data_IF_533813945515
#
_entry.id   IF_533813945515
#
_cell.length_a   1.000
_cell.length_b   1.000
_cell.length_c   1.000
_cell.angle_alpha   90.00
_cell.angle_beta   90.00
_cell.angle_gamma   90.00
#
_symmetry.space_group_name_H-M   'P 1'
#
loop_
_entity.id
_entity.type
_entity.pdbx_description
1 polymer ?
#
# COMPACT_ATOMS: atom_id res chain seq x y z
N UNK A 1 19.85 61.68 2.37
CA UNK A 1 19.14 62.82 2.54
C UNK A 1 17.74 62.07 1.98
N UNK A 2 16.76 62.26 1.92
CA UNK A 2 14.99 61.97 1.92
C UNK A 2 14.69 62.59 0.20
N UNK A 3 13.76 62.07 -0.30
CA UNK A 3 12.68 60.67 -0.24
C UNK A 3 11.88 60.67 -1.22
N UNK A 4 10.93 59.85 -1.50
CA UNK A 4 9.67 59.53 -2.51
C UNK A 4 8.96 58.19 -2.16
N UNK A 5 7.85 57.79 -1.80
CA UNK A 5 6.43 58.99 -1.79
C UNK A 5 5.62 57.73 -1.39
N UNK A 6 4.33 58.75 -1.47
CA UNK A 6 2.70 58.03 -1.23
C UNK A 6 2.40 57.47 0.12
N UNK A 7 1.86 57.92 0.49
CA UNK A 7 0.29 58.34 0.18
C UNK A 7 -0.98 56.83 0.34
N UNK A 8 -1.82 56.78 1.67
CA UNK A 8 -3.40 56.89 2.04
C UNK A 8 -3.94 55.43 1.98
N UNK A 9 -4.41 54.49 2.74
CA UNK A 9 -5.45 53.75 3.67
C UNK A 9 -6.78 54.55 2.90
N UNK A 10 -7.24 53.12 1.89
CA UNK A 10 -8.69 52.26 1.55
C UNK A 10 -9.29 51.21 3.20
N UNK A 11 -10.49 51.89 3.35
CA UNK A 11 -11.65 50.81 3.80
C UNK A 11 -11.40 49.30 3.66
N UNK A 12 -11.02 48.47 4.28
CA UNK A 12 -11.55 46.56 3.74
C UNK A 12 -11.87 46.23 4.54
N UNK A 13 -13.07 46.81 5.84
CA UNK A 13 -13.29 45.86 6.69
C UNK A 13 -14.47 46.12 6.99
N UNK A 14 -15.83 45.32 6.06
CA UNK A 14 -17.00 44.85 5.99
C UNK A 14 -17.92 43.82 5.33
N UNK A 15 -16.48 43.46 4.49
CA UNK A 15 -16.94 42.38 3.35
C UNK A 15 -16.38 40.95 4.12
N UNK A 16 -15.58 40.67 5.12
CA UNK A 16 -15.28 39.38 5.45
C UNK A 16 -16.06 38.71 6.63
N UNK A 17 -17.24 39.70 6.68
CA UNK A 17 -18.02 38.92 8.00
C UNK A 17 -19.42 38.78 7.65
N UNK A 18 -19.81 38.58 5.65
CA UNK A 18 -20.66 38.69 5.51
C UNK A 18 -20.87 36.68 4.82
N UNK A 19 -19.35 36.70 4.19
CA UNK A 19 -19.36 35.51 3.79
C UNK A 19 -19.08 34.48 4.44
N UNK A 20 -18.50 34.47 6.27
CA UNK A 20 -18.61 33.37 6.73
C UNK A 20 -19.97 32.52 7.58
N UNK A 21 -21.04 33.55 7.33
CA UNK A 21 -22.34 33.59 7.45
C UNK A 21 -23.32 32.59 6.80
N UNK A 22 -22.51 32.33 5.83
CA UNK A 22 -23.71 31.76 4.43
C UNK A 22 -23.88 30.08 4.43
N UNK A 23 -22.30 29.82 5.04
CA UNK A 23 -21.98 27.95 4.48
C UNK A 23 -22.38 27.29 6.05
N UNK A 24 -22.85 27.73 7.00
CA UNK A 24 -23.67 27.13 8.13
C UNK A 24 -25.33 27.46 7.97
N UNK A 25 -25.67 26.69 6.91
CA UNK A 25 -27.05 25.53 7.46
C UNK A 25 -27.87 25.11 5.93
N UNK A 26 -28.14 23.46 6.56
CA UNK A 26 -28.64 22.45 5.43
C UNK A 26 -28.01 21.79 4.26
N UNK A 27 -27.02 21.20 4.86
CA UNK A 27 -27.09 19.64 4.05
C UNK A 27 -28.37 18.45 5.00
N UNK A 28 -29.23 18.90 4.40
CA UNK A 28 -30.37 18.53 4.68
C UNK A 28 -30.35 16.89 4.78
N UNK A 29 -30.88 16.05 6.09
CA UNK A 29 -30.82 14.86 6.14
C UNK A 29 -30.91 14.23 4.52
N UNK A 30 -32.19 15.09 3.99
CA UNK A 30 -32.62 14.69 2.52
C UNK A 30 -31.35 14.53 1.41
N UNK A 31 -30.61 15.53 1.51
CA UNK A 31 -29.48 15.41 0.82
C UNK A 31 -28.19 14.21 1.05
N UNK A 32 -28.30 13.84 2.22
CA UNK A 32 -27.36 13.22 2.36
C UNK A 32 -27.58 11.24 1.73
N UNK A 33 -29.33 11.20 2.15
CA UNK A 33 -30.24 10.45 1.53
C UNK A 33 -30.06 10.12 0.06
N UNK A 34 -30.55 11.21 -0.40
CA UNK A 34 -30.05 11.19 -2.22
C UNK A 34 -28.63 10.72 -2.50
N UNK A 35 -27.65 11.61 -1.81
CA UNK A 35 -26.58 10.87 -2.11
C UNK A 35 -25.97 9.61 -1.73
N UNK A 36 -26.28 9.72 -0.95
CA UNK A 36 -26.16 7.43 -0.56
C UNK A 36 -27.02 6.86 -1.34
N UNK A 37 -28.37 7.06 -1.49
CA UNK A 37 -28.85 6.66 -2.97
C UNK A 37 -28.19 6.52 -4.61
N UNK A 38 -27.59 7.69 -4.87
CA UNK A 38 -26.23 7.71 -5.91
C UNK A 38 -25.70 7.14 -5.81
N UNK A 39 -24.54 7.36 -5.22
CA UNK A 39 -23.66 6.46 -4.34
C UNK A 39 -23.90 4.38 -4.53
N UNK A 40 -25.28 4.31 -4.07
CA UNK A 40 -25.77 3.14 -4.30
C UNK A 40 -26.23 2.82 -5.53
N UNK A 41 -26.37 3.74 -6.52
CA UNK A 41 -26.68 3.56 -7.90
C UNK A 41 -25.06 3.51 -8.81
N UNK A 42 -24.50 4.03 -8.32
CA UNK A 42 -23.37 4.32 -9.05
C UNK A 42 -22.56 3.30 -9.38
N UNK A 43 -22.64 2.29 -8.06
CA UNK A 43 -22.05 1.13 -7.76
C UNK A 43 -22.56 -0.68 -8.63
N UNK A 44 -23.88 -0.09 -9.29
CA UNK A 44 -24.16 -1.16 -10.19
C UNK A 44 -24.75 -0.71 -11.55
N UNK A 45 -23.96 0.56 -11.69
CA UNK A 45 -24.53 0.52 -13.57
C UNK A 45 -23.09 0.52 -14.29
N UNK A 46 -22.87 0.12 -15.40
CA UNK A 46 -21.73 -0.02 -16.49
C UNK A 46 -21.97 1.09 -16.95
N UNK A 47 -20.56 1.33 -17.88
CA UNK A 47 -19.71 2.43 -18.06
C UNK A 47 -20.58 3.97 -18.84
N UNK A 48 -21.38 3.71 -19.40
CA UNK A 48 -21.82 4.63 -20.84
C UNK A 48 -22.87 5.78 -20.05
N UNK A 49 -24.12 5.42 -18.93
CA UNK A 49 -24.89 6.34 -18.12
C UNK A 49 -24.74 7.51 -17.57
N UNK A 50 -23.77 7.07 -17.09
CA UNK A 50 -23.00 8.15 -15.67
C UNK A 50 -23.19 9.47 -15.93
N UNK A 51 -23.78 10.21 -16.96
CA UNK A 51 -23.23 11.67 -17.27
C UNK A 51 -25.21 12.16 -16.94
N UNK A 52 -26.16 10.89 -17.59
CA UNK A 52 -27.36 11.40 -16.98
C UNK A 52 -28.27 11.29 -15.97
N UNK A 53 -27.45 10.85 -15.27
CA UNK A 53 -27.76 10.72 -13.15
C UNK A 53 -27.39 11.54 -12.35
N UNK A 54 -26.61 12.57 -12.65
CA UNK A 54 -25.90 13.73 -11.87
C UNK A 54 -27.12 14.99 -12.09
N UNK A 55 -27.70 15.14 -10.63
CA UNK A 55 -28.56 16.08 -10.23
C UNK A 55 -27.38 17.71 -10.38
N UNK A 56 -28.72 18.75 -11.35
CA UNK A 56 -28.20 19.75 -11.41
C UNK A 56 -27.08 20.83 -10.13
N UNK A 57 -27.29 19.90 -9.14
CA UNK A 57 -26.62 20.81 -7.58
C UNK A 57 -25.40 19.84 -7.50
N UNK A 58 -25.06 19.03 -7.81
CA UNK A 58 -24.30 18.19 -8.12
C UNK A 58 -22.74 18.78 -9.30
N UNK A 59 -23.56 18.77 -10.43
CA UNK A 59 -23.03 19.51 -11.74
C UNK A 59 -22.48 20.98 -11.21
N UNK A 60 -23.16 21.59 -10.58
CA UNK A 60 -22.80 23.47 -10.47
C UNK A 60 -21.45 22.62 -9.19
N UNK A 61 -21.37 21.77 -8.20
CA UNK A 61 -20.43 22.06 -7.36
C UNK A 61 -18.96 21.52 -8.24
N UNK A 62 -19.10 20.41 -9.20
CA UNK A 62 -17.83 20.07 -9.87
C UNK A 62 -17.19 21.42 -11.02
N UNK A 63 -18.83 21.80 -11.19
CA UNK A 63 -18.21 22.74 -12.71
C UNK A 63 -16.67 23.66 -12.36
N UNK A 64 -16.37 23.82 -11.20
CA UNK A 64 -14.89 24.57 -11.85
C UNK A 64 -13.94 23.52 -11.98
N UNK A 65 -13.80 22.45 -11.51
CA UNK A 65 -13.41 21.36 -11.66
C UNK A 65 -13.11 20.48 -13.05
N UNK A 66 -14.86 20.71 -13.40
CA UNK A 66 -14.62 20.15 -15.44
C UNK A 66 -14.57 21.29 -16.54
N UNK A 67 -13.62 22.63 -15.87
CA UNK A 67 -13.84 23.58 -16.51
C UNK A 67 -13.14 22.83 -18.16
N UNK A 68 -13.76 23.01 -18.66
CA UNK A 68 -14.01 22.49 -20.54
C UNK A 68 -12.19 22.78 -21.31
N UNK A 69 -11.52 23.23 -20.80
CA UNK A 69 -9.94 23.99 -21.30
C UNK A 69 -8.97 22.85 -20.76
N UNK A 70 -9.34 21.33 -20.12
CA UNK A 70 -8.53 20.33 -19.92
C UNK A 70 -8.52 18.93 -20.06
N UNK A 71 -9.81 19.15 -20.68
CA UNK A 71 -10.46 17.28 -20.84
C UNK A 71 -10.85 17.38 -22.67
N UNK A 72 -10.25 18.24 -23.17
CA UNK A 72 -10.32 18.01 -24.65
C UNK A 72 -8.77 18.82 -25.56
N UNK A 73 -7.61 18.65 -24.91
CA UNK A 73 -6.89 18.78 -25.84
C UNK A 73 -5.77 17.58 -25.87
N UNK A 74 -6.19 16.47 -26.45
CA UNK A 74 -5.39 16.40 -27.79
C UNK A 74 -5.65 15.14 -28.06
N UNK A 75 -5.65 14.84 -29.64
CA UNK A 75 -6.17 13.61 -30.32
C UNK A 75 -5.40 12.98 -30.97
N UNK A 76 -5.02 12.21 -29.29
CA UNK A 76 -4.02 10.64 -29.39
C UNK A 76 -5.02 9.72 -28.26
N UNK A 77 -5.30 8.30 -29.23
CA UNK A 77 -6.41 7.59 -29.18
C UNK A 77 -6.34 6.85 -27.72
N UNK A 78 -7.13 7.26 -26.69
CA UNK A 78 -8.06 6.73 -25.72
C UNK A 78 -8.55 5.74 -25.59
N UNK A 79 -8.65 4.89 -25.35
CA UNK A 79 -9.63 3.77 -25.40
C UNK A 79 -10.67 3.84 -24.56
N UNK A 80 -11.79 3.41 -24.23
CA UNK A 80 -12.79 3.26 -23.11
C UNK A 80 -12.73 3.41 -21.95
N UNK A 81 -11.34 2.56 -21.48
CA UNK A 81 -11.32 2.33 -20.42
C UNK A 81 -10.42 3.26 -19.78
N UNK A 82 -9.39 3.89 -20.56
CA UNK A 82 -9.11 4.85 -19.99
C UNK A 82 -9.79 6.02 -19.58
N UNK A 83 -11.26 6.30 -20.22
CA UNK A 83 -11.47 7.45 -19.94
C UNK A 83 -12.71 7.20 -18.19
N UNK A 84 -12.87 5.45 -18.51
CA UNK A 84 -13.71 5.11 -17.28
C UNK A 84 -12.17 5.21 -15.75
N UNK A 85 -11.00 5.16 -16.23
CA UNK A 85 -10.07 5.27 -14.86
C UNK A 85 -10.06 6.24 -14.82
N UNK A 86 -10.07 7.86 -15.74
CA UNK A 86 -9.77 9.19 -14.95
C UNK A 86 -11.48 9.57 -14.38
N UNK A 87 -12.39 8.71 -14.73
CA UNK A 87 -13.61 9.40 -14.07
C UNK A 87 -13.75 8.71 -12.87
N UNK A 88 -13.03 7.12 -12.30
CA UNK A 88 -12.84 6.87 -10.91
C UNK A 88 -11.83 7.73 -10.31
N UNK A 89 -10.56 8.17 -10.46
CA UNK A 89 -9.71 8.87 -10.11
C UNK A 89 -10.89 10.61 -9.19
N UNK A 90 -11.20 10.92 -10.53
CA UNK A 90 -12.06 12.10 -10.10
C UNK A 90 -13.30 11.63 -8.81
N UNK A 91 -13.57 10.74 -9.06
CA UNK A 91 -14.90 9.92 -7.86
C UNK A 91 -13.88 9.83 -6.25
N UNK A 92 -12.62 9.14 -6.73
CA UNK A 92 -11.59 8.73 -5.51
C UNK A 92 -11.64 10.09 -4.89
N UNK A 93 -11.20 10.93 -5.60
CA UNK A 93 -10.57 12.07 -5.27
C UNK A 93 -11.51 13.08 -4.35
N UNK A 94 -12.90 13.09 -4.79
CA UNK A 94 -14.13 13.65 -4.45
C UNK A 94 -14.63 12.70 -2.84
N UNK A 95 -14.25 11.61 -2.78
CA UNK A 95 -14.29 10.38 -1.66
C UNK A 95 -13.75 11.39 -0.56
N UNK A 96 -12.40 11.72 -1.25
CA UNK A 96 -11.33 11.67 0.06
C UNK A 96 -11.43 13.43 0.74
N UNK A 97 -11.82 13.83 -0.02
CA UNK A 97 -12.09 15.38 0.06
C UNK A 97 -13.28 15.38 1.33
N UNK A 98 -14.54 14.58 0.82
CA UNK A 98 -15.74 14.33 1.30
C UNK A 98 -15.69 13.59 3.15
N UNK A 99 -14.48 13.12 2.89
CA UNK A 99 -14.37 12.35 4.40
C UNK A 99 -13.34 13.38 5.49
N UNK A 100 -12.55 14.72 4.91
CA UNK A 100 -11.80 15.65 5.57
C UNK A 100 -13.19 16.62 5.99
N UNK A 101 -13.61 16.68 5.12
CA UNK A 101 -15.17 17.67 5.64
C UNK A 101 -15.53 16.93 6.60
N UNK A 102 -15.92 15.82 6.69
CA UNK A 102 -17.14 15.05 7.58
C UNK A 102 -15.78 14.75 8.80
N UNK A 103 -14.55 14.83 8.92
CA UNK A 103 -14.02 14.90 10.23
C UNK A 103 -13.70 16.21 10.90
N UNK A 104 -13.67 17.25 10.07
CA UNK A 104 -13.64 18.65 10.08
C UNK A 104 -14.98 19.39 11.04
N UNK A 105 -16.20 18.30 10.70
CA UNK A 105 -17.73 18.93 11.39
C UNK A 105 -17.94 17.97 12.63
N UNK A 106 -16.84 16.57 12.49
CA UNK A 106 -17.48 16.43 14.17
C UNK A 106 -16.17 16.65 15.11
N UNK A 107 -15.16 17.91 14.51
CA UNK A 107 -14.32 18.57 16.09
C UNK A 107 -14.87 19.14 16.50
N UNK A 108 -16.25 20.29 15.69
CA UNK A 108 -16.26 21.33 15.82
C UNK A 108 -18.01 21.22 16.62
N UNK A 109 -18.60 20.20 16.76
CA UNK A 109 -19.74 19.66 17.81
C UNK A 109 -19.60 19.41 19.48
N UNK A 110 -18.11 19.18 19.28
CA UNK A 110 -17.56 18.54 20.53
C UNK A 110 -16.95 20.00 21.73
N UNK A 111 -16.46 20.90 21.02
CA UNK A 111 -16.66 22.32 22.17
C UNK A 111 -17.93 22.65 22.43
N UNK A 112 -19.27 22.86 21.67
CA UNK A 112 -20.66 23.16 22.23
C UNK A 112 -20.64 22.13 23.43
N UNK A 113 -20.75 21.07 23.09
CA UNK A 113 -21.42 19.86 24.46
C UNK A 113 -20.54 19.82 25.62
N UNK A 114 -18.80 20.33 25.44
CA UNK A 114 -18.41 20.53 26.32
C UNK A 114 -18.74 22.06 27.33
N UNK A 115 -18.93 22.77 26.84
CA UNK A 115 -19.38 24.07 27.37
C UNK A 115 -20.51 24.02 28.04
N UNK A 116 -21.47 23.10 27.51
CA UNK A 116 -23.12 22.78 27.88
C UNK A 116 -22.81 21.64 29.05
N UNK A 117 -21.49 21.32 29.12
CA UNK A 117 -21.04 20.00 30.57
C UNK A 117 -20.82 21.02 31.55
N UNK A 118 -19.92 22.11 31.19
CA UNK A 118 -19.14 23.30 32.60
C UNK A 118 -20.68 24.01 33.28
N UNK A 119 -21.94 24.22 32.20
CA UNK A 119 -22.98 24.98 32.78
C UNK A 119 -23.90 23.78 33.50
N UNK A 120 -24.23 22.45 33.42
CA UNK A 120 -24.46 21.93 34.53
C UNK A 120 -23.79 21.21 35.57
N UNK A 121 -22.58 21.01 35.61
CA UNK A 121 -22.01 20.80 37.19
C UNK A 121 -21.78 21.81 38.51
N UNK A 122 -22.99 23.22 38.24
CA UNK A 122 -22.39 23.88 39.30
C UNK A 122 -24.40 24.15 39.91
N UNK A 123 -24.90 22.78 39.88
CA UNK A 123 -25.99 22.88 41.15
C UNK A 123 -26.06 21.02 41.23
N UNK A 124 -25.27 20.63 42.26
CA UNK A 124 -26.06 20.10 43.45
C UNK A 124 -24.73 19.41 44.06
N UNK A 125 -25.20 19.95 45.12
CA UNK A 125 -24.62 19.81 46.95
C UNK A 125 -25.29 18.67 47.59
N UNK A 126 -24.07 17.50 47.91
CA UNK A 126 -24.40 16.79 49.44
C UNK A 126 -24.92 15.03 49.16
N UNK A 127 -23.49 14.23 49.54
CA UNK A 127 -23.15 13.39 50.60
C UNK A 127 -23.76 12.13 50.46
N UNK A 128 -22.77 10.81 50.79
CA UNK A 128 -22.68 9.41 50.95
C UNK A 128 -23.66 8.67 51.19
N UNK A 129 -23.37 7.48 51.15
CA UNK A 129 -22.86 6.05 51.83
C UNK A 129 -23.03 4.84 51.04
N UNK A 130 -22.37 4.19 51.39
CA UNK A 130 -22.14 2.57 51.31
C UNK A 130 -23.02 1.33 51.13
N UNK A 131 -21.85 0.58 50.35
CA UNK A 131 -22.23 -0.86 51.03
C UNK A 131 -23.18 -2.08 49.94
N UNK A 132 -22.15 -3.02 49.55
CA UNK A 132 -22.12 -4.62 49.27
C UNK A 132 -22.97 -5.14 48.15
N UNK A 133 -22.00 -5.94 47.48
CA UNK A 133 -21.95 -7.31 46.80
C UNK A 133 -23.02 -8.39 46.02
N UNK A 134 -22.57 -8.64 44.50
CA UNK A 134 -22.79 -9.66 43.99
C UNK A 134 -23.64 -10.14 42.57
N UNK A 135 -23.07 -10.64 41.57
CA UNK A 135 -23.74 -11.41 40.59
C UNK A 135 -24.42 -10.84 39.19
N UNK A 136 -23.26 -10.93 38.68
CA UNK A 136 -24.00 -11.27 36.86
C UNK A 136 -24.15 -10.36 35.95
N UNK A 137 -23.15 -10.50 35.00
CA UNK A 137 -23.85 -10.73 33.12
C UNK A 137 -23.36 -9.81 32.44
N UNK A 138 -22.14 -9.71 31.65
CA UNK A 138 -22.35 -9.10 30.26
C UNK A 138 -23.13 -7.63 29.78
N UNK A 139 -22.33 -6.69 30.39
CA UNK A 139 -22.71 -5.15 29.74
C UNK A 139 -21.52 -4.17 29.98
N UNK A 140 -20.18 -4.09 29.85
CA UNK A 140 -19.01 -3.32 30.18
C UNK A 140 -18.01 -3.44 28.78
N UNK A 141 -18.15 -3.39 27.24
CA UNK A 141 -17.25 -3.68 26.18
C UNK A 141 -17.65 -2.14 25.64
N UNK A 142 -18.04 -1.09 26.37
CA UNK A 142 -17.29 0.39 26.33
C UNK A 142 -16.52 1.28 27.35
N UNK A 143 -14.99 0.98 26.85
CA UNK A 143 -14.88 2.53 27.79
C UNK A 143 -14.61 3.17 26.55
N UNK A 144 -14.97 4.62 26.97
CA UNK A 144 -14.80 5.63 26.07
C UNK A 144 -13.01 5.73 25.84
N UNK A 145 -12.47 5.79 24.91
CA UNK A 145 -10.82 6.56 24.58
C UNK A 145 -10.09 6.35 25.40
N UNK A 146 -9.11 5.80 25.49
CA UNK A 146 -7.78 5.74 26.07
C UNK A 146 -6.97 7.65 25.23
N UNK A 147 -7.01 8.31 25.99
CA UNK A 147 -6.35 9.76 25.92
C UNK A 147 -4.97 9.61 25.12
N UNK A 148 -5.15 10.09 24.13
CA UNK A 148 -3.98 10.31 23.59
C UNK A 148 -3.02 10.53 24.59
N UNK A 149 -1.33 10.73 24.27
CA UNK A 149 -0.13 10.96 25.35
C UNK A 149 -0.29 12.46 25.45
N UNK A 150 -0.77 13.11 26.71
CA UNK A 150 -0.03 14.46 26.69
C UNK A 150 1.00 15.60 26.35
N UNK A 151 2.06 14.51 25.39
CA UNK A 151 3.23 14.58 24.68
C UNK A 151 3.50 14.39 23.62
N UNK A 152 3.12 15.64 22.54
CA UNK A 152 3.30 15.96 20.82
C UNK A 152 4.64 15.89 21.00
N UNK A 153 5.49 14.85 20.62
CA UNK A 153 7.06 15.09 20.36
C UNK A 153 6.70 14.88 18.46
N UNK A 154 7.29 15.93 17.93
CA UNK A 154 7.92 16.08 16.74
C UNK A 154 8.87 15.51 16.39
N UNK A 155 8.33 14.55 15.28
CA UNK A 155 9.58 13.81 14.95
C UNK A 155 9.32 12.23 15.21
N UNK A 156 8.59 11.72 16.21
CA UNK A 156 8.71 9.89 16.13
C UNK A 156 7.13 9.53 15.30
N UNK A 157 7.70 8.24 14.53
CA UNK A 157 7.15 7.44 13.41
C UNK A 157 5.61 7.94 13.19
N UNK A 158 5.03 8.04 14.18
CA UNK A 158 3.57 7.75 14.23
C UNK A 158 2.76 9.16 13.94
N UNK A 159 3.12 10.29 13.97
CA UNK A 159 2.29 11.41 13.04
C UNK A 159 2.37 11.04 11.10
N UNK A 160 2.84 10.39 10.67
CA UNK A 160 2.50 10.14 9.33
C UNK A 160 2.41 8.63 9.18
N UNK A 161 2.65 7.57 9.92
CA UNK A 161 2.56 6.34 10.17
C UNK A 161 1.21 5.67 8.87
N UNK A 162 -0.31 6.27 9.69
CA UNK A 162 -1.28 5.67 8.83
C UNK A 162 -1.43 6.41 7.52
N UNK A 163 -0.79 7.82 7.42
CA UNK A 163 -0.88 8.41 5.89
C UNK A 163 0.03 7.59 4.91
N UNK A 164 1.45 7.45 5.23
CA UNK A 164 2.50 6.35 4.47
C UNK A 164 1.31 5.04 4.66
N UNK A 165 1.31 4.53 4.77
CA UNK A 165 0.65 2.84 5.52
C UNK A 165 -0.46 2.98 4.26
N UNK A 166 -1.31 4.71 4.21
CA UNK A 166 -2.70 4.27 3.33
C UNK A 166 -2.07 4.46 2.31
N UNK A 167 -1.35 5.62 1.38
CA UNK A 167 -0.82 5.57 0.69
C UNK A 167 0.41 4.74 0.04
N UNK A 168 1.02 4.08 0.51
CA UNK A 168 1.39 2.52 0.02
C UNK A 168 0.12 1.55 -0.21
N UNK A 169 -0.58 1.43 0.60
CA UNK A 169 -2.19 0.39 0.21
C UNK A 169 -2.52 0.58 -1.34
N UNK A 170 -2.48 2.30 -1.36
CA UNK A 170 -3.35 3.12 -2.94
C UNK A 170 -2.45 2.72 -3.93
N UNK A 171 -1.35 3.06 -3.38
CA UNK A 171 -0.16 2.55 -5.09
C UNK A 171 0.14 0.95 -4.98
N UNK A 172 -0.37 -0.10 -4.61
CA UNK A 172 -0.03 -1.59 -4.36
C UNK A 172 -0.95 -1.53 -5.71
N UNK A 173 -2.15 -0.97 -5.28
CA UNK A 173 -3.41 -1.53 -6.51
C UNK A 173 -2.91 -1.13 -7.95
N UNK A 174 -2.32 0.13 -8.01
CA UNK A 174 -1.87 0.46 -9.36
C UNK A 174 -0.79 0.13 -10.26
N UNK A 175 0.01 -0.88 -9.09
CA UNK A 175 1.53 -1.06 -9.73
C UNK A 175 1.49 -2.97 -9.84
N UNK A 176 0.19 -3.13 -9.04
CA UNK A 176 0.09 -4.69 -9.37
C UNK A 176 -0.08 -5.08 -10.55
N UNK A 177 0.39 -6.14 -11.19
CA UNK A 177 0.63 -6.51 -12.35
C UNK A 177 -0.26 -7.73 -12.41
N UNK A 178 -1.38 -8.08 -12.77
CA UNK A 178 -2.61 -8.74 -12.68
C UNK A 178 -2.75 -9.88 -13.89
N UNK A 179 -2.60 -9.25 -14.97
CA UNK A 179 -2.33 -9.81 -16.22
C UNK A 179 -1.42 -10.61 -16.34
N UNK A 180 -1.95 -12.20 -17.34
CA UNK A 180 -1.16 -12.68 -17.84
C UNK A 180 0.29 -12.23 -18.58
N UNK A 181 1.34 -11.80 -18.29
CA UNK A 181 2.42 -11.51 -18.80
C UNK A 181 2.60 -12.34 -20.03
N UNK A 182 2.65 -13.90 -19.31
CA UNK A 182 3.21 -14.36 -20.17
C UNK A 182 2.08 -14.81 -21.73
N UNK A 183 0.95 -14.63 -21.88
CA UNK A 183 -0.06 -14.50 -23.16
C UNK A 183 0.35 -13.32 -23.74
N UNK A 184 1.15 -12.42 -23.47
CA UNK A 184 1.58 -11.32 -24.90
C UNK A 184 3.06 -11.84 -24.81
N UNK A 185 3.84 -12.67 -24.69
CA UNK A 185 5.13 -12.81 -25.15
C UNK A 185 5.02 -14.07 -25.53
N UNK A 186 6.04 -13.90 -27.21
CA UNK A 186 6.30 -14.54 -27.89
C UNK A 186 6.72 -15.80 -27.61
N UNK A 187 8.20 -15.09 -26.65
CA UNK A 187 9.10 -16.75 -26.59
C UNK A 187 9.54 -16.87 -25.04
N UNK A 188 9.43 -15.44 -24.17
CA UNK A 188 9.42 -15.76 -22.71
C UNK A 188 8.12 -16.74 -22.50
N UNK A 189 8.64 -17.58 -20.87
CA UNK A 189 7.59 -18.96 -20.51
C UNK A 189 7.98 -18.58 -19.03
N UNK A 190 6.80 -18.73 -18.28
CA UNK A 190 6.75 -18.72 -16.87
C UNK A 190 8.57 -19.23 -16.06
N UNK A 191 8.68 -20.42 -16.24
CA UNK A 191 9.82 -20.59 -16.14
C UNK A 191 11.10 -20.10 -16.82
N UNK A 192 11.15 -19.67 -17.43
CA UNK A 192 12.73 -18.86 -17.87
C UNK A 192 12.21 -17.49 -16.97
N UNK A 193 10.95 -16.95 -16.13
CA UNK A 193 11.36 -15.42 -15.73
C UNK A 193 11.71 -16.29 -13.68
N UNK A 194 11.31 -17.76 -13.58
CA UNK A 194 11.82 -18.40 -12.53
C UNK A 194 13.04 -18.41 -12.61
N UNK A 195 13.97 -18.74 -13.14
CA UNK A 195 15.16 -19.20 -13.53
C UNK A 195 15.83 -17.97 -13.49
N UNK A 196 15.73 -16.57 -14.14
CA UNK A 196 15.98 -15.64 -13.80
C UNK A 196 16.13 -15.11 -12.42
N UNK A 197 14.91 -14.96 -11.85
CA UNK A 197 14.49 -14.44 -10.76
C UNK A 197 15.35 -15.47 -9.58
N UNK A 198 15.54 -16.56 -9.75
CA UNK A 198 16.33 -17.66 -8.78
C UNK A 198 17.95 -17.01 -8.93
N UNK A 199 18.26 -16.60 -10.03
CA UNK A 199 19.57 -16.39 -10.53
C UNK A 199 20.33 -14.77 -9.85
N UNK A 200 18.83 -14.11 -10.12
CA UNK A 200 19.14 -12.34 -10.14
C UNK A 200 18.92 -12.82 -8.11
N UNK A 201 18.42 -13.71 -7.34
CA UNK A 201 18.83 -13.75 -5.78
C UNK A 201 20.33 -13.84 -5.75
N UNK A 202 20.78 -14.74 -6.39
CA UNK A 202 22.16 -14.86 -6.00
C UNK A 202 23.20 -14.27 -6.50
N UNK A 203 22.79 -13.49 -7.79
CA UNK A 203 23.29 -11.65 -7.39
C UNK A 203 23.16 -10.66 -6.71
N UNK A 204 21.41 -10.81 -6.38
CA UNK A 204 21.52 -9.42 -4.99
C UNK A 204 21.86 -9.88 -3.53
N UNK A 205 22.32 -10.90 -3.36
CA UNK A 205 23.24 -11.59 -2.19
C UNK A 205 24.47 -11.44 -2.34
N UNK A 206 24.89 -11.69 -3.88
CA UNK A 206 26.33 -11.62 -4.23
C UNK A 206 26.85 -9.87 -3.69
N UNK A 207 26.05 -8.69 -4.29
CA UNK A 207 26.27 -7.77 -3.93
C UNK A 207 25.64 -7.10 -2.63
N UNK A 208 25.69 -8.17 -1.54
CA UNK A 208 24.98 -7.23 -0.68
C UNK A 208 23.72 -6.52 -0.19
N UNK A 209 22.83 -6.47 -1.16
CA UNK A 209 22.24 -5.42 -1.40
C UNK A 209 20.80 -5.41 -0.95
N UNK A 210 19.96 -4.63 -0.17
CA UNK A 210 18.88 -4.79 0.52
C UNK A 210 17.33 -5.62 -0.14
N UNK A 211 16.82 -5.92 0.85
CA UNK A 211 15.83 -6.93 -0.06
C UNK A 211 15.33 -6.06 -1.01
N UNK A 212 14.56 -4.81 -0.33
CA UNK A 212 13.50 -3.42 -1.25
C UNK A 212 14.03 -3.75 -2.66
N UNK A 213 15.55 -3.34 -2.92
CA UNK A 213 16.05 -3.61 -4.00
C UNK A 213 16.18 -4.94 -4.85
N UNK A 214 15.76 -6.43 -4.20
CA UNK A 214 15.46 -7.37 -5.14
C UNK A 214 13.71 -6.99 -5.52
N UNK A 215 13.25 -6.89 -4.75
CA UNK A 215 11.42 -6.64 -5.05
C UNK A 215 11.78 -6.03 -6.05
N UNK A 216 11.87 -4.71 -5.87
CA UNK A 216 11.25 -3.87 -6.98
C UNK A 216 12.52 -4.39 -8.00
N UNK A 217 13.96 -5.38 -8.50
CA UNK A 217 14.11 -5.62 -9.45
C UNK A 217 12.99 -6.41 -10.21
N UNK A 218 12.24 -7.37 -9.42
CA UNK A 218 11.33 -8.33 -9.89
C UNK A 218 10.07 -8.02 -9.87
N UNK A 219 9.78 -6.38 -9.18
CA UNK A 219 8.31 -5.73 -9.88
C UNK A 219 8.98 -5.14 -11.35
N UNK A 220 9.79 -4.50 -11.42
CA UNK A 220 10.43 -3.81 -12.97
C UNK A 220 10.34 -4.87 -14.12
N UNK A 221 11.10 -6.53 -13.73
CA UNK A 221 10.94 -7.18 -14.69
C UNK A 221 9.55 -7.28 -15.09
N UNK A 222 8.47 -7.72 -14.37
CA UNK A 222 7.36 -8.08 -15.02
C UNK A 222 6.45 -6.88 -15.23
N UNK A 223 6.71 -5.77 -14.61
CA UNK A 223 5.74 -4.26 -15.22
C UNK A 223 6.32 -4.43 -16.73
N UNK A 224 7.63 -4.73 -17.32
CA UNK A 224 8.97 -4.36 -18.81
C UNK A 224 7.74 -5.58 -19.40
N UNK A 225 7.71 -7.25 -19.16
CA UNK A 225 7.25 -7.87 -19.72
C UNK A 225 5.62 -8.01 -19.95
N UNK A 226 4.95 -6.93 -19.41
CA UNK A 226 3.62 -6.62 -19.38
C UNK A 226 3.11 -5.66 -20.31
N UNK A 227 4.54 -4.92 -20.92
CA UNK A 227 4.02 -4.32 -22.31
C UNK A 227 4.98 -4.51 -23.09
N UNK A 228 6.54 -5.15 -23.01
CA UNK A 228 6.93 -5.01 -23.98
C UNK A 228 7.37 -6.61 -24.11
N UNK A 229 7.54 -7.21 -25.70
CA UNK A 229 7.47 -8.65 -26.29
C UNK A 229 9.55 -8.78 -25.87
N UNK A 230 9.89 -9.34 -25.13
CA UNK A 230 11.11 -9.60 -24.80
C UNK A 230 11.67 -11.26 -25.55
N UNK A 231 13.24 -10.63 -26.44
CA UNK A 231 13.47 -12.48 -26.76
C UNK A 231 14.20 -12.53 -25.49
N UNK A 232 14.31 -14.40 -25.30
CA UNK A 232 15.28 -15.05 -24.84
C UNK A 232 16.53 -14.38 -24.27
N UNK A 233 17.50 -14.11 -25.43
CA UNK A 233 18.54 -13.90 -25.81
C UNK A 233 19.21 -12.37 -24.61
N UNK A 234 18.08 -11.53 -24.95
CA UNK A 234 18.33 -10.17 -24.07
C UNK A 234 17.02 -10.18 -22.73
N UNK A 235 16.65 -11.40 -21.96
CA UNK A 235 15.75 -11.41 -20.89
C UNK A 235 16.89 -11.71 -19.95
N UNK A 236 17.61 -12.09 -19.74
CA UNK A 236 19.24 -11.90 -18.58
C UNK A 236 19.33 -10.46 -18.99
N UNK A 237 19.85 -9.45 -19.92
CA UNK A 237 19.72 -8.18 -19.82
C UNK A 237 18.57 -7.25 -18.77
N UNK A 238 17.45 -7.66 -19.60
CA UNK A 238 16.42 -6.95 -18.85
C UNK A 238 16.25 -6.94 -17.17
N UNK A 239 16.77 -7.91 -16.78
CA UNK A 239 16.64 -8.35 -15.29
C UNK A 239 18.07 -7.35 -14.95
N UNK A 240 19.01 -7.63 -15.27
CA UNK A 240 20.23 -6.94 -14.87
C UNK A 240 20.23 -5.40 -14.83
N UNK A 241 19.44 -4.87 -15.93
CA UNK A 241 18.92 -3.49 -16.02
C UNK A 241 18.02 -3.09 -14.90
N UNK A 242 17.14 -3.65 -14.93
CA UNK A 242 16.03 -3.76 -13.72
C UNK A 242 17.03 -3.71 -12.17
N UNK A 243 17.92 -4.43 -12.11
CA UNK A 243 18.58 -4.37 -10.68
C UNK A 243 19.84 -3.30 -10.78
N UNK A 244 19.76 -2.79 -12.03
CA UNK A 244 20.82 -1.28 -12.05
C UNK A 244 19.60 -0.76 -11.68
N UNK A 245 18.29 -0.31 -12.15
CA UNK A 245 17.91 0.74 -11.68
C UNK A 245 17.28 0.78 -10.35
N UNK A 246 16.94 -0.47 -10.02
CA UNK A 246 16.70 -0.65 -8.75
C UNK A 246 17.69 -0.65 -7.70
N UNK A 247 18.66 -0.58 -7.58
CA UNK A 247 19.95 -0.02 -6.69
C UNK A 247 20.34 0.88 -7.05
N UNK A 248 20.03 1.90 -7.93
CA UNK A 248 20.09 3.21 -8.12
C UNK A 248 18.87 4.23 -7.53
N UNK A 249 18.24 3.29 -7.24
CA UNK A 249 16.56 4.08 -6.45
C UNK A 249 16.95 3.74 -5.16
N UNK A 250 17.51 2.78 -4.47
CA UNK A 250 17.30 2.14 -3.40
C UNK A 250 18.34 2.31 -2.35
N UNK A 251 19.49 2.04 -2.93
CA UNK A 251 21.06 1.32 -2.30
C UNK A 251 21.55 3.33 -2.20
N UNK A 252 22.36 3.40 -0.78
CA UNK A 252 23.49 4.10 -1.10
C UNK A 252 24.46 4.09 -1.91
N UNK A 253 24.87 2.90 -2.03
CA UNK A 253 25.84 2.77 -3.47
C UNK A 253 25.37 1.93 -3.99
N UNK A 254 25.16 2.11 -5.52
CA UNK A 254 23.99 1.25 -6.26
C UNK A 254 25.19 0.15 -7.11
N UNK A 255 25.01 -0.82 -7.91
CA UNK A 255 25.66 -1.54 -8.21
C UNK A 255 26.76 -0.94 -9.34
N UNK A 256 28.01 -0.96 -9.78
CA UNK A 256 28.74 -0.92 -10.71
C UNK A 256 28.45 -1.80 -12.05
N UNK A 257 28.24 -0.58 -12.78
CA UNK A 257 27.87 -1.51 -14.40
C UNK A 257 29.12 -2.09 -14.92
N UNK A 258 30.27 -2.18 -14.32
CA UNK A 258 31.15 -3.52 -15.06
C UNK A 258 30.81 -4.84 -14.25
N UNK A 259 30.94 -4.29 -12.58
CA UNK A 259 30.76 -5.44 -11.79
C UNK A 259 29.02 -6.07 -12.52
N UNK A 260 27.64 -5.58 -13.01
CA UNK A 260 27.09 -6.22 -13.54
C UNK A 260 27.36 -6.84 -14.56
N UNK A 261 28.51 -6.17 -15.76
CA UNK A 261 28.75 -6.88 -16.80
C UNK A 261 29.63 -8.24 -16.67
N UNK A 262 30.06 -8.04 -15.71
CA UNK A 262 31.56 -8.85 -15.30
C UNK A 262 30.79 -10.93 -14.86
N UNK A 263 29.17 -10.18 -13.85
CA UNK A 263 28.75 -11.21 -13.77
C UNK A 263 27.80 -11.76 -14.79
N UNK A 264 27.58 -10.64 -15.72
CA UNK A 264 26.99 -11.60 -17.37
C UNK A 264 27.90 -12.18 -18.25
N UNK A 265 28.98 -12.40 -17.86
CA UNK A 265 30.21 -12.71 -18.51
C UNK A 265 30.41 -12.19 -19.76
N UNK A 266 30.62 -10.68 -19.47
CA UNK A 266 30.33 -9.56 -20.27
C UNK A 266 29.98 -10.08 -22.12
N UNK A 267 28.76 -10.89 -21.99
CA UNK A 267 27.72 -11.58 -22.56
C UNK A 267 27.37 -9.55 -23.59
N UNK A 268 27.14 -8.89 -22.59
CA UNK A 268 26.61 -7.62 -23.06
C UNK A 268 27.58 -6.76 -23.13
N UNK A 269 27.75 -5.74 -24.20
CA UNK A 269 28.28 -4.62 -23.94
C UNK A 269 27.77 -3.64 -22.98
N UNK A 270 28.05 -2.16 -22.31
CA UNK A 270 28.15 -1.13 -21.76
C UNK A 270 27.17 -0.38 -22.06
N UNK A 271 27.06 -0.11 -24.17
CA UNK A 271 26.11 0.20 -24.45
C UNK A 271 24.56 -0.05 -24.51
N UNK A 272 24.56 -1.93 -24.69
CA UNK A 272 24.06 -2.72 -24.04
C UNK A 272 23.02 -2.40 -22.81
N UNK A 273 23.83 -2.67 -21.68
CA UNK A 273 23.33 -2.35 -20.87
C UNK A 273 22.53 -0.85 -20.25
N UNK A 274 23.06 0.32 -21.05
CA UNK A 274 22.77 1.75 -20.81
C UNK A 274 21.08 2.20 -21.46
N UNK A 275 21.25 1.55 -22.66
CA UNK A 275 19.97 1.44 -24.13
C UNK A 275 18.78 0.68 -23.74
N UNK A 276 19.07 -0.52 -22.75
CA UNK A 276 18.30 -1.33 -21.86
C UNK A 276 17.33 -0.44 -20.70
N UNK A 277 18.25 0.23 -19.93
CA UNK A 277 18.18 0.81 -19.11
C UNK A 277 17.38 1.51 -19.22
N UNK A 278 17.67 2.91 -20.55
CA UNK A 278 16.52 3.68 -20.83
C UNK A 278 14.78 3.14 -21.73
N UNK A 279 15.08 2.08 -22.07
CA UNK A 279 14.08 1.84 -22.70
C UNK A 279 13.16 1.21 -21.05
N UNK A 280 13.33 0.51 -20.41
CA UNK A 280 12.71 0.25 -19.23
C UNK A 280 12.52 1.80 -18.52
N UNK A 281 13.37 2.64 -18.04
CA UNK A 281 13.09 3.85 -17.41
C UNK A 281 11.80 4.66 -18.50
N UNK A 282 11.60 4.27 -19.78
CA UNK A 282 10.92 5.00 -21.02
C UNK A 282 9.37 4.64 -20.71
N UNK A 283 9.54 3.24 -20.30
CA UNK A 283 8.13 2.11 -20.67
C UNK A 283 7.70 1.99 -19.38
N UNK A 284 8.28 2.76 -17.67
CA UNK A 284 7.51 2.64 -16.77
C UNK A 284 7.58 4.35 -16.48
N UNK A 285 7.33 5.68 -17.56
CA UNK A 285 7.57 6.64 -17.12
C UNK A 285 8.05 7.16 -16.04
N UNK A 286 9.11 6.58 -15.91
CA UNK A 286 9.62 7.14 -14.75
C UNK A 286 8.90 6.27 -13.30
N UNK A 287 7.93 5.66 -13.24
CA UNK A 287 7.16 5.56 -11.81
C UNK A 287 7.78 4.21 -11.39
N UNK A 288 8.78 4.58 -10.46
CA UNK A 288 9.90 3.68 -9.73
C UNK A 288 9.53 2.74 -8.46
N UNK A 289 8.77 4.24 -7.85
CA UNK A 289 8.67 3.94 -6.52
C UNK A 289 7.68 3.31 -6.43
N UNK A 290 7.62 1.78 -6.07
CA UNK A 290 6.48 0.99 -6.10
C UNK A 290 6.25 0.05 -4.31
N UNK A 291 5.54 -0.04 -3.92
CA UNK A 291 5.03 -0.57 -2.67
C UNK A 291 5.49 -2.11 -2.62
N UNK A 292 6.44 -2.91 -2.48
CA UNK A 292 6.71 -4.11 -2.54
C UNK A 292 6.12 -5.43 -1.42
N UNK A 293 6.18 -6.45 -1.18
CA UNK A 293 6.35 -7.36 -0.42
C UNK A 293 6.70 -7.05 1.04
N UNK A 294 8.34 -6.49 0.97
CA UNK A 294 9.24 -6.44 1.57
C UNK A 294 9.03 -4.95 2.55
N UNK A 295 8.25 -3.86 1.48
CA UNK A 295 8.02 -2.91 2.10
C UNK A 295 6.95 -3.02 3.56
N UNK A 296 6.03 -3.88 3.04
CA UNK A 296 4.88 -4.12 3.96
C UNK A 296 5.00 -4.61 5.05
N UNK A 297 5.76 -5.72 4.76
CA UNK A 297 6.76 -6.68 5.93
C UNK A 297 7.41 -5.83 6.58
N UNK A 298 8.65 -5.55 6.52
CA UNK A 298 9.35 -4.62 7.19
C UNK A 298 8.11 -3.14 8.02
N UNK A 299 7.35 -2.81 7.64
CA UNK A 299 6.51 -2.20 8.54
C UNK A 299 5.43 -2.91 8.97
N UNK A 300 5.44 -4.26 9.19
CA UNK A 300 4.74 -5.01 9.94
C UNK A 300 5.87 -5.36 10.93
N UNK A 301 6.87 -5.99 11.00
CA UNK A 301 8.44 -6.39 11.77
C UNK A 301 8.66 -5.11 12.83
N UNK A 302 8.15 -4.07 12.56
CA UNK A 302 8.71 -2.27 13.40
C UNK A 302 7.86 -3.01 14.87
N UNK A 303 7.11 -3.54 14.75
CA UNK A 303 5.84 -3.77 15.86
C UNK A 303 6.72 -5.19 16.50
N UNK A 304 7.46 -5.65 16.68
CA UNK A 304 7.83 -6.95 16.64
C UNK A 304 9.33 -7.02 17.45
N UNK A 305 8.97 -7.75 18.53
CA UNK A 305 10.07 -7.72 19.69
C UNK A 305 11.45 -8.80 19.04
N UNK A 306 12.55 -8.71 19.75
CA UNK A 306 14.44 -9.24 19.96
C UNK A 306 13.69 -10.64 19.60
N UNK A 307 12.82 -11.03 20.51
CA UNK A 307 12.66 -12.55 20.77
C UNK A 307 11.90 -13.29 19.22
N UNK A 308 11.29 -12.51 18.66
CA UNK A 308 11.00 -12.63 17.12
C UNK A 308 11.96 -12.80 16.20
N UNK A 309 12.97 -13.15 16.46
CA UNK A 309 13.84 -12.89 15.35
C UNK A 309 13.29 -14.34 14.52
N UNK A 310 13.16 -15.24 15.13
CA UNK A 310 12.56 -16.38 13.69
C UNK A 310 11.46 -15.99 13.42
N UNK A 311 10.71 -15.49 13.70
CA UNK A 311 9.65 -15.20 12.93
C UNK A 311 9.36 -14.30 11.80
N UNK A 312 10.63 -12.75 12.12
CA UNK A 312 11.02 -12.48 10.96
C UNK A 312 11.95 -13.05 9.97
N UNK A 313 12.82 -13.80 10.17
CA UNK A 313 13.64 -14.88 9.21
C UNK A 313 12.57 -15.51 8.39
N UNK A 314 11.91 -15.75 9.16
CA UNK A 314 11.06 -17.04 8.17
C UNK A 314 10.09 -16.20 7.22
N UNK A 315 9.45 -14.69 7.99
CA UNK A 315 8.62 -14.32 7.01
C UNK A 315 9.05 -13.93 6.01
N UNK A 316 10.73 -13.01 5.61
CA UNK A 316 11.25 -12.65 4.62
C UNK A 316 11.78 -13.90 3.65
N UNK A 317 12.26 -15.14 4.21
CA UNK A 317 12.05 -16.55 3.61
C UNK A 317 11.01 -16.68 2.37
N UNK A 318 9.82 -16.66 2.92
CA UNK A 318 8.71 -17.07 2.49
C UNK A 318 8.14 -15.95 1.44
N UNK A 319 8.91 -14.74 2.15
CA UNK A 319 8.69 -13.80 1.04
C UNK A 319 9.43 -13.66 -0.66
N UNK A 320 10.38 -14.17 0.07
CA UNK A 320 11.54 -14.38 -1.53
C UNK A 320 11.20 -15.48 -1.90
N UNK A 321 10.72 -16.44 -1.50
CA UNK A 321 9.97 -17.69 -1.82
C UNK A 321 9.06 -17.38 -3.00
N UNK A 322 7.98 -16.50 -2.67
CA UNK A 322 6.65 -16.25 -3.47
C UNK A 322 7.53 -15.13 -4.83
N UNK A 323 8.75 -14.86 -4.91
CA UNK A 323 8.87 -13.81 -6.41
C UNK A 323 8.89 -15.39 -7.43
N UNK A 324 9.47 -16.24 -6.88
CA UNK A 324 9.86 -17.39 -8.01
C UNK A 324 8.47 -17.23 -8.88
N UNK A 325 7.01 -17.49 -8.25
CA UNK A 325 5.77 -17.88 -8.69
C UNK A 325 5.17 -16.54 -9.01
N UNK A 326 4.99 -16.32 -10.77
CA UNK A 326 4.49 -15.25 -10.74
C UNK A 326 2.99 -15.07 -10.45
N UNK A 327 2.33 -16.32 -10.95
CA UNK A 327 1.17 -16.77 -10.79
C UNK A 327 0.43 -16.44 -9.89
N UNK A 328 0.93 -16.30 -8.31
CA UNK A 328 0.90 -15.91 -6.59
C UNK A 328 1.01 -15.02 -6.81
N UNK A 329 2.03 -14.02 -7.24
CA UNK A 329 1.95 -12.92 -7.42
C UNK A 329 0.96 -11.85 -8.07
N UNK A 330 0.55 -12.25 -9.19
CA UNK A 330 -0.34 -12.09 -9.51
C UNK A 330 -1.59 -11.68 -9.27
N UNK A 331 -1.85 -12.68 -8.56
CA UNK A 331 -3.10 -12.92 -7.48
C UNK A 331 -3.29 -12.25 -6.36
N UNK A 332 -2.20 -12.09 -5.63
CA UNK A 332 -2.74 -11.35 -4.57
C UNK A 332 -1.57 -10.47 -4.64
N UNK A 333 -2.15 -8.83 -3.83
CA UNK A 333 -1.60 -7.69 -4.04
C UNK A 333 -0.43 -8.02 -2.30
N UNK A 334 1.06 -7.08 -2.77
CA UNK A 334 1.50 -7.01 -1.94
C UNK A 334 1.40 -7.24 -0.17
N UNK A 335 0.67 -5.95 0.01
CA UNK A 335 0.47 -6.02 1.09
C UNK A 335 -0.39 -7.67 1.72
N UNK A 336 -1.18 -8.49 1.28
CA UNK A 336 -1.72 -9.57 1.41
C UNK A 336 -0.74 -10.52 1.58
N UNK A 337 0.47 -10.55 0.73
CA UNK A 337 1.66 -11.34 0.59
C UNK A 337 2.54 -10.90 1.83
N UNK A 338 2.69 -10.22 2.45
CA UNK A 338 3.45 -10.16 3.06
C UNK A 338 2.65 -10.38 4.83
N UNK A 339 1.39 -10.24 5.02
CA UNK A 339 0.50 -10.79 5.93
C UNK A 339 0.81 -12.29 5.56
N UNK A 340 0.49 -12.88 4.61
CA UNK A 340 0.58 -14.51 4.46
C UNK A 340 2.23 -14.46 4.97
N UNK A 341 2.77 -14.12 4.40
CA UNK A 341 3.95 -14.88 5.05
C UNK A 341 4.34 -14.98 6.41
N UNK A 342 4.13 -13.28 7.06
CA UNK A 342 3.84 -13.40 8.84
C UNK A 342 3.18 -14.26 9.28
N UNK A 343 2.09 -14.25 8.93
CA UNK A 343 0.70 -15.56 9.44
C UNK A 343 1.76 -17.17 9.30
N UNK A 344 1.89 -17.41 7.95
CA UNK A 344 2.57 -18.69 8.30
C UNK A 344 3.63 -18.64 9.51
N UNK A 345 4.68 -17.95 9.35
CA UNK A 345 6.16 -17.59 10.08
C UNK A 345 5.24 -17.68 11.41
N UNK A 346 4.15 -17.28 12.09
CA UNK A 346 3.89 -17.08 13.32
C UNK A 346 3.45 -18.29 13.74
N UNK A 347 2.20 -19.08 12.53
CA UNK A 347 1.82 -20.14 12.99
C UNK A 347 2.82 -21.20 13.11
N UNK A 348 3.77 -21.15 12.30
CA UNK A 348 5.45 -22.37 12.26
C UNK A 348 5.96 -22.34 13.95
N UNK A 349 6.31 -20.69 14.29
CA UNK A 349 6.76 -20.98 15.75
C UNK A 349 6.17 -21.19 16.71
N UNK A 350 4.81 -20.85 16.79
CA UNK A 350 3.83 -20.93 17.77
C UNK A 350 3.13 -22.38 17.85
N UNK A 351 3.13 -22.49 16.61
CA UNK A 351 2.87 -24.06 16.60
C UNK A 351 1.13 -24.18 17.18
N UNK A 352 0.56 -23.25 16.02
CA UNK A 352 -0.96 -22.70 16.66
C UNK A 352 -1.32 -22.18 15.00
N UNK A 353 -2.88 -22.62 15.24
CA UNK A 353 -3.93 -22.00 14.17
C UNK A 353 -4.11 -20.66 13.58
N UNK A 354 -4.11 -20.56 12.27
CA UNK A 354 -4.09 -18.77 12.19
C UNK A 354 -5.22 -17.93 12.82
N UNK A 355 -6.03 -18.19 13.58
CA UNK A 355 -7.46 -17.72 13.97
C UNK A 355 -6.53 -17.53 15.66
N UNK A 356 -5.96 -18.30 16.22
CA UNK A 356 -5.18 -17.74 17.46
C UNK A 356 -4.00 -17.22 17.35
N UNK A 357 -3.55 -17.30 16.62
CA UNK A 357 -1.81 -16.38 16.49
C UNK A 357 -2.01 -15.02 15.49
N UNK A 358 -3.33 -14.83 14.52
CA UNK A 358 -3.57 -13.46 14.42
C UNK A 358 -4.72 -12.31 15.00
N UNK A 359 -3.74 -12.04 16.26
CA UNK A 359 -4.35 -11.44 17.09
C UNK A 359 -4.98 -9.87 16.80
N UNK A 360 -5.80 -9.40 17.57
CA UNK A 360 -6.02 -8.10 17.67
C UNK A 360 -5.36 -7.10 16.77
N UNK A 361 -3.78 -7.07 18.09
CA UNK A 361 -2.78 -6.46 17.19
C UNK A 361 -2.40 -6.71 15.90
N UNK A 362 -2.27 -7.83 15.24
CA UNK A 362 -1.87 -7.86 14.21
C UNK A 362 -3.07 -7.32 13.21
N UNK A 363 -4.26 -7.27 13.59
CA UNK A 363 -5.20 -6.75 12.86
C UNK A 363 -5.18 -5.22 12.97
N UNK A 364 -5.11 -4.64 14.41
CA UNK A 364 -4.85 -3.27 13.88
C UNK A 364 -3.58 -2.25 13.60
N UNK A 365 -2.38 -3.16 13.08
CA UNK A 365 -1.21 -3.33 12.48
C UNK A 365 -1.45 -2.86 11.31
N UNK A 366 -1.50 -4.13 10.54
CA UNK A 366 -2.42 -4.62 9.32
C UNK A 366 -3.52 -4.02 8.39
N UNK A 367 -4.48 -3.57 8.98
CA UNK A 367 -6.32 -3.71 8.90
C UNK A 367 -6.65 -4.52 8.08
N UNK A 368 -6.41 -5.72 8.35
CA UNK A 368 -6.46 -7.16 7.50
C UNK A 368 -7.05 -8.40 8.70
N UNK A 369 -8.12 -8.86 8.98
CA UNK A 369 -8.68 -9.57 9.78
C UNK A 369 -8.26 -10.89 8.77
N UNK A 370 -7.61 -11.90 9.60
CA UNK A 370 -7.00 -13.42 9.29
C UNK A 370 -8.13 -13.81 7.98
N UNK A 371 -9.43 -13.72 8.60
CA UNK A 371 -10.26 -14.59 6.78
C UNK A 371 -9.83 -14.23 5.45
N UNK A 372 -9.29 -12.77 5.63
CA UNK A 372 -8.85 -12.51 4.37
C UNK A 372 -7.58 -12.98 4.14
N UNK A 373 -7.03 -13.24 5.15
CA UNK A 373 -5.43 -13.73 4.36
C UNK A 373 -5.21 -15.72 4.46
N UNK A 374 -5.75 -15.85 5.24
CA UNK A 374 -5.80 -17.62 5.51
C UNK A 374 -5.75 -17.72 3.79
N UNK A 375 -6.67 -17.50 2.53
CA UNK A 375 -6.38 -18.32 1.40
C UNK A 375 -5.14 -17.95 0.46
N UNK A 376 -4.78 -16.57 0.75
CA UNK A 376 -3.08 -16.58 0.18
C UNK A 376 -1.78 -17.21 1.29
N UNK A 377 -2.44 -17.38 2.31
CA UNK A 377 -1.02 -17.86 3.12
C UNK A 377 -1.59 -19.63 2.62
N UNK A 378 -2.52 -20.17 2.19
CA UNK A 378 -2.63 -21.57 2.05
C UNK A 378 -2.30 -21.96 0.51
N UNK A 379 -2.07 -20.60 -0.76
CA UNK A 379 -1.60 -20.90 -1.95
C UNK A 379 -0.03 -20.59 -1.56
N UNK A 380 0.53 -20.15 -0.64
CA UNK A 380 1.71 -20.19 0.10
C UNK A 380 2.60 -20.89 0.06
N UNK A 381 1.59 -21.44 1.06
CA UNK A 381 2.10 -22.75 2.11
C UNK A 381 2.78 -24.04 0.82
N UNK A 382 1.52 -23.82 -0.88
CA UNK A 382 1.68 -25.21 -1.69
C UNK A 382 3.40 -24.57 -2.49
N UNK A 383 3.41 -23.17 -2.64
CA UNK A 383 4.77 -23.30 -3.30
C UNK A 383 5.90 -23.29 -2.37
N UNK A 384 5.70 -23.39 -1.11
CA UNK A 384 6.82 -23.70 0.10
C UNK A 384 7.39 -24.94 0.38
N UNK A 385 5.86 -25.60 -0.13
CA UNK A 385 6.48 -27.42 0.48
C UNK A 385 6.54 -27.98 -1.16
N UNK A 386 6.35 -27.67 -2.53
CA UNK A 386 6.83 -27.93 -3.53
C UNK A 386 8.38 -28.38 -3.72
N UNK A 387 8.79 -29.32 -4.34
CA UNK A 387 9.91 -29.68 -4.24
C UNK A 387 10.92 -28.66 -6.02
N UNK A 388 11.50 -27.86 -5.42
CA UNK A 388 11.95 -26.85 -6.63
C UNK A 388 13.28 -27.23 -7.06
N UNK A 389 13.75 -27.31 -7.98
CA UNK A 389 15.08 -27.21 -8.58
C UNK A 389 15.95 -25.73 -8.73
N UNK A 390 14.94 -24.93 -8.13
CA UNK A 390 15.51 -22.86 -7.89
C UNK A 390 15.83 -23.28 -6.38
N UNK A 391 17.49 -23.02 -5.90
CA UNK A 391 17.70 -23.31 -5.08
C UNK A 391 18.33 -22.21 -4.27
N UNK A 392 18.15 -20.88 -5.13
CA UNK A 392 18.86 -19.29 -4.44
C UNK A 392 18.22 -19.10 -3.30
N UNK A 393 17.02 -18.85 -2.85
CA UNK A 393 16.79 -18.71 -1.76
C UNK A 393 16.99 -19.81 -0.37
N UNK A 394 16.75 -20.70 -0.87
CA UNK A 394 16.75 -21.84 0.32
C UNK A 394 18.88 -21.84 0.57
N UNK A 395 19.25 -21.91 -0.71
CA UNK A 395 21.00 -21.79 0.20
C UNK A 395 21.29 -20.30 0.21
N UNK A 396 20.56 -18.82 0.84
CA UNK A 396 21.00 -17.88 0.89
C UNK A 396 20.32 -18.04 2.46
N UNK A 397 18.90 -18.28 2.94
CA UNK A 397 18.25 -18.76 4.01
C UNK A 397 18.65 -20.00 4.91
N UNK A 398 19.24 -20.80 3.87
CA UNK A 398 20.31 -22.13 5.10
C UNK A 398 21.71 -21.13 5.76
N UNK A 399 22.47 -19.96 5.08
CA UNK A 399 23.24 -19.28 5.84
C UNK A 399 22.80 -19.00 7.21
N UNK A 400 24.07 -18.89 8.24
CA UNK A 400 23.72 -18.77 9.45
C UNK A 400 23.27 -17.31 9.63
N UNK A 401 23.51 -16.20 9.00
CA UNK A 401 23.14 -14.76 9.41
C UNK A 401 21.41 -14.79 9.54
N UNK A 402 21.11 -15.38 8.78
CA UNK A 402 19.29 -15.83 8.16
C UNK A 402 18.46 -17.40 9.63
N UNK A 403 19.94 -17.02 10.25
CA UNK A 403 19.23 -18.55 11.26
C UNK A 403 19.06 -20.03 11.04
N UNK A 404 19.21 -19.77 9.77
CA UNK A 404 19.08 -21.48 9.06
C UNK A 404 17.28 -21.86 9.09
N UNK A 405 16.69 -20.77 8.52
CA UNK A 405 14.97 -20.88 8.49
C UNK A 405 14.98 -21.94 7.26
N UNK A 406 15.52 -22.00 6.61
CA UNK A 406 15.26 -22.91 5.47
C UNK A 406 15.52 -24.49 5.60
N UNK A 407 16.78 -24.39 6.52
CA UNK A 407 16.84 -26.10 6.77
C UNK A 407 15.66 -26.17 7.87
N UNK A 408 14.38 -26.06 8.12
CA UNK A 408 13.57 -26.17 8.99
C UNK A 408 12.29 -26.87 8.04
N UNK A 409 11.77 -28.04 8.78
CA UNK A 409 11.06 -29.03 7.85
C UNK A 409 9.27 -27.98 8.12
N UNK A 410 8.77 -27.79 6.65
CA UNK A 410 7.47 -27.22 6.68
C UNK A 410 6.40 -27.81 6.71
N UNK A 411 6.63 -29.15 6.78
CA UNK A 411 5.80 -30.38 6.74
C UNK A 411 4.42 -30.36 7.25
N UNK A 412 4.39 -29.85 8.70
CA UNK A 412 3.33 -29.68 9.38
C UNK A 412 2.65 -28.08 8.68
N UNK A 413 3.30 -27.29 8.07
CA UNK A 413 2.48 -25.93 8.25
C UNK A 413 0.59 -25.99 7.50
N UNK A 414 1.03 -27.18 6.51
CA UNK A 414 -0.18 -27.31 5.54
C UNK A 414 -1.18 -27.93 6.91
N UNK A 415 -1.02 -28.59 7.40
CA UNK A 415 -1.76 -29.23 8.43
C UNK A 415 -2.14 -27.95 9.33
N UNK A 416 -1.70 -27.06 10.31
CA UNK A 416 -1.40 -25.77 10.85
C UNK A 416 -2.70 -24.72 10.00
N UNK A 417 -2.45 -24.85 8.50
CA UNK A 417 -3.06 -23.76 7.86
C UNK A 417 -4.46 -24.11 7.51
N UNK A 418 -4.88 -25.61 7.61
CA UNK A 418 -6.49 -26.43 7.21
C UNK A 418 -7.32 -25.83 8.18
#
# INVERSE_FOLDING_TARGET
MYVGGNVKAVNENKEEAVVKNSIQTNLNEEMLLRMSTVLGALKTIEPPRILEILDENVQKIASPWFSKDKLFDDNSFKTESDRVLECLDVVYEVKIELTKVSEDANTLDQDEINAKKESLYSAHEVMPVQNSSTSDSYSSLIRPHTSLPETYCLGTVDEYGGSIYQSLRAREHRYHVTEDIFAKQQSVRPRMRAVLVDWLIEVHQRFELEAQTLFLTVNYVDRYLAQESVIPQRFQLVGVAALLIASKFEEIYPCDMNDLLYICERSYSKTDLIDCERDLLNVFKFNLAVPSVSTFLGFYLEHFDEDDKIIEQLANYFAECSLLDFTFSATYEPSIVACACLLAANCYVENQSPSLVWNYRLVEITGYAVEAIVPCTQDLSSILIQPTELTAVATKYSGNEFGKVADLLLDDLEGLLC
#
